data_IF_138921865010
#
_entry.id   IF_138921865010
#
_cell.length_a   1.000
_cell.length_b   1.000
_cell.length_c   1.000
_cell.angle_alpha   90.00
_cell.angle_beta   90.00
_cell.angle_gamma   90.00
#
_symmetry.space_group_name_H-M   'P 1'
#
loop_
_entity.id
_entity.type
_entity.pdbx_description
1 polymer ?
#
# COMPACT_ATOMS: atom_id res chain seq x y z
N UNK A 1 27.21 5.50 16.37
CA UNK A 1 26.68 4.50 16.89
C UNK A 1 25.66 4.84 17.33
N UNK A 2 24.28 4.82 16.28
CA UNK A 2 22.77 4.48 16.49
C UNK A 2 22.76 3.75 17.91
N UNK A 3 22.09 4.14 19.32
CA UNK A 3 21.62 3.70 19.91
C UNK A 3 20.37 3.14 19.66
N UNK A 4 20.46 1.71 19.61
CA UNK A 4 19.10 0.73 19.45
C UNK A 4 17.83 1.16 20.34
N UNK A 5 16.89 1.88 19.41
CA UNK A 5 15.64 2.03 20.56
C UNK A 5 15.63 4.17 20.10
N UNK A 6 16.73 4.28 19.52
CA UNK A 6 16.43 6.38 18.62
C UNK A 6 15.25 6.38 18.34
N UNK A 7 14.40 7.41 18.33
CA UNK A 7 13.06 7.67 18.07
C UNK A 7 13.36 9.63 17.63
N UNK A 8 12.43 9.14 16.41
CA UNK A 8 12.80 10.44 16.02
C UNK A 8 11.06 10.55 15.29
N UNK A 9 10.21 11.67 15.97
CA UNK A 9 9.12 12.33 15.74
C UNK A 9 9.07 12.72 14.96
N UNK A 10 7.86 13.14 13.89
CA UNK A 10 7.57 14.28 12.93
C UNK A 10 5.79 14.43 13.16
N UNK A 11 5.29 15.16 12.62
CA UNK A 11 3.77 15.65 12.45
C UNK A 11 2.89 14.96 11.84
N UNK A 12 3.62 13.66 11.35
CA UNK A 12 2.21 12.86 10.95
C UNK A 12 3.02 11.63 11.45
N UNK A 13 3.93 11.23 11.64
CA UNK A 13 4.67 9.59 12.22
C UNK A 13 5.74 9.71 13.03
N UNK A 14 5.88 8.51 13.75
CA UNK A 14 7.16 8.58 14.81
C UNK A 14 7.76 7.39 14.16
N UNK A 15 9.12 7.45 14.02
CA UNK A 15 10.22 6.63 13.39
C UNK A 15 10.81 6.10 14.58
N UNK A 16 10.83 5.05 14.82
CA UNK A 16 12.22 4.19 16.30
C UNK A 16 12.77 3.20 15.45
N UNK A 17 14.27 3.29 15.46
CA UNK A 17 15.08 2.69 14.88
C UNK A 17 15.39 1.35 15.39
N UNK A 18 15.21 0.31 14.64
CA UNK A 18 15.56 -0.75 15.68
C UNK A 18 17.04 -1.55 14.94
N UNK A 19 17.64 -2.22 15.32
CA UNK A 19 19.04 -2.96 14.52
C UNK A 19 18.56 -3.48 13.38
N UNK A 20 17.11 -3.86 12.57
CA UNK A 20 17.30 -5.10 11.54
C UNK A 20 15.54 -3.95 10.57
N UNK A 21 15.45 -3.26 11.40
CA UNK A 21 14.28 -2.38 10.50
C UNK A 21 14.05 -0.91 11.24
N UNK A 22 13.16 -0.04 10.39
CA UNK A 22 12.78 1.09 10.87
C UNK A 22 11.41 1.01 11.60
N UNK A 23 10.75 1.25 12.59
CA UNK A 23 9.06 1.15 12.69
C UNK A 23 8.61 2.35 12.73
N UNK A 24 7.63 2.46 11.90
CA UNK A 24 6.64 3.74 11.72
C UNK A 24 5.83 3.74 11.96
N UNK A 25 5.28 4.59 12.98
CA UNK A 25 3.99 4.81 13.84
C UNK A 25 3.60 5.76 13.76
N UNK A 26 2.16 5.47 12.93
CA UNK A 26 1.45 6.97 11.94
C UNK A 26 0.37 7.53 13.39
N UNK A 27 0.54 8.90 13.69
CA UNK A 27 -0.11 9.41 14.97
C UNK A 27 -1.77 9.30 14.98
N UNK A 28 -2.68 9.32 15.81
CA UNK A 28 -4.16 9.78 15.40
C UNK A 28 -4.03 11.27 15.89
N UNK A 29 -4.29 11.23 14.33
CA UNK A 29 -4.76 13.20 14.37
C UNK A 29 -5.46 13.80 13.13
N UNK A 30 -6.31 14.85 13.28
CA UNK A 30 -6.87 15.38 12.23
C UNK A 30 -5.79 15.53 10.98
N UNK A 31 -4.86 15.77 11.49
CA UNK A 31 -3.51 16.35 9.99
C UNK A 31 -3.21 15.15 9.15
N UNK A 32 -3.47 14.21 10.12
CA UNK A 32 -2.91 12.76 9.16
C UNK A 32 -4.10 12.34 7.75
N UNK A 33 -3.19 11.76 6.40
CA UNK A 33 -4.22 10.93 6.28
C UNK A 33 -4.74 9.94 6.54
N UNK A 34 -6.09 9.57 6.61
CA UNK A 34 -7.00 8.31 6.62
C UNK A 34 -6.02 7.20 6.44
N UNK A 35 -5.47 7.42 5.58
CA UNK A 35 -4.74 6.22 5.01
C UNK A 35 -3.80 5.64 6.20
N UNK A 36 -2.93 6.65 6.33
CA UNK A 36 -1.83 6.37 7.59
C UNK A 36 -2.42 6.00 9.00
N UNK A 37 -3.62 6.79 9.30
CA UNK A 37 -4.39 6.70 10.11
C UNK A 37 -5.46 4.99 10.66
N UNK A 38 -5.09 4.33 8.74
CA UNK A 38 -5.77 3.20 8.85
C UNK A 38 -4.49 1.80 8.41
N UNK A 39 -3.00 2.47 8.57
CA UNK A 39 -2.38 1.73 8.68
C UNK A 39 -1.81 1.52 9.77
N UNK A 40 -2.25 2.57 10.77
CA UNK A 40 -1.38 2.65 12.28
C UNK A 40 0.29 2.42 12.61
N UNK A 41 0.48 1.13 12.58
CA UNK A 41 2.01 0.25 12.68
C UNK A 41 2.37 0.52 11.27
N UNK A 42 3.69 0.44 11.45
CA UNK A 42 4.08 -0.24 10.04
C UNK A 42 5.98 -0.78 10.52
N UNK A 43 6.12 -2.00 10.44
CA UNK A 43 8.08 -2.42 10.55
C UNK A 43 8.44 -2.78 9.21
N UNK A 44 9.37 -1.61 8.86
CA UNK A 44 9.85 -1.90 7.77
C UNK A 44 11.38 -2.30 7.79
N UNK A 45 11.90 -3.56 7.55
CA UNK A 45 12.95 -4.13 7.34
C UNK A 45 14.01 -3.50 6.53
N UNK A 46 15.40 -2.85 6.53
CA UNK A 46 15.95 -2.35 6.25
C UNK A 46 16.27 -2.78 4.38
N UNK A 47 16.06 -4.39 4.37
CA UNK A 47 16.27 -5.30 3.62
C UNK A 47 15.21 -4.94 2.52
N UNK A 48 14.30 -4.24 2.75
CA UNK A 48 12.83 -3.51 2.02
C UNK A 48 13.17 -2.33 1.94
N UNK A 49 14.12 -1.89 2.15
CA UNK A 49 14.72 -0.60 1.32
C UNK A 49 15.76 -0.45 0.69
N UNK A 50 15.89 0.56 -0.68
CA UNK A 50 16.49 0.79 -1.16
C UNK A 50 18.01 2.14 -1.02
N UNK A 51 16.98 2.71 -0.04
CA UNK A 51 17.48 4.08 0.08
C UNK A 51 17.06 5.16 1.20
N UNK A 52 17.26 6.35 1.27
CA UNK A 52 16.85 7.40 2.28
C UNK A 52 17.26 8.37 1.71
N UNK A 53 16.63 9.77 1.39
CA UNK A 53 16.79 11.12 1.33
C UNK A 53 15.62 12.15 2.22
N UNK A 54 16.81 13.11 1.63
CA UNK A 54 16.04 14.36 2.73
C UNK A 54 15.61 15.42 1.82
N UNK A 55 14.52 15.61 1.92
CA UNK A 55 14.13 16.91 0.36
C UNK A 55 13.56 17.35 1.57
N UNK A 56 13.43 19.15 0.70
CA UNK A 56 12.21 20.20 1.37
C UNK A 56 11.28 19.78 1.48
N UNK A 57 10.61 20.11 2.66
CA UNK A 57 9.15 19.95 2.80
C UNK A 57 7.95 21.12 2.50
N UNK A 58 7.34 21.26 2.97
CA UNK A 58 6.21 22.35 2.67
C UNK A 58 6.50 23.50 3.89
N UNK A 59 6.02 24.99 4.05
CA UNK A 59 5.74 25.66 4.72
C UNK A 59 6.96 25.43 6.00
N UNK A 60 8.20 25.49 5.74
CA UNK A 60 9.28 25.14 6.91
C UNK A 60 9.31 23.80 7.51
N UNK A 61 9.30 22.92 6.66
CA UNK A 61 9.44 21.59 6.83
C UNK A 61 10.45 20.70 6.70
N UNK A 62 11.23 19.73 6.84
CA UNK A 62 12.37 19.22 5.64
C UNK A 62 11.41 17.62 6.17
N UNK A 63 11.62 16.79 4.92
CA UNK A 63 11.01 15.72 4.67
C UNK A 63 11.99 14.66 4.36
N UNK A 64 12.19 13.71 5.59
CA UNK A 64 13.20 12.45 5.77
C UNK A 64 12.12 11.60 5.12
N UNK A 65 12.67 10.88 3.76
CA UNK A 65 12.30 9.97 3.33
C UNK A 65 12.81 8.54 2.71
N UNK A 66 12.39 7.20 3.32
CA UNK A 66 12.72 5.96 2.82
C UNK A 66 11.97 5.49 1.80
N UNK A 67 12.99 4.87 1.15
CA UNK A 67 12.95 4.47 -0.18
C UNK A 67 12.35 3.24 -0.59
N UNK A 68 11.42 2.72 -0.86
CA UNK A 68 10.79 1.39 -0.50
C UNK A 68 11.65 0.04 -1.48
N UNK A 69 11.93 -0.97 -1.70
CA UNK A 69 12.29 -1.74 -2.94
C UNK A 69 11.57 -2.52 -3.55
N UNK A 70 11.36 -2.09 -5.45
CA UNK A 70 10.45 -2.82 -5.63
C UNK A 70 9.97 -4.16 -5.34
N UNK A 71 8.78 -4.35 -5.47
CA UNK A 71 8.09 -5.74 -4.70
C UNK A 71 8.32 -6.25 -3.07
N UNK A 72 9.23 -5.41 -2.82
CA UNK A 72 9.60 -5.52 -1.21
C UNK A 72 7.97 -5.47 -0.34
N UNK A 73 7.17 -4.13 -0.77
CA UNK A 73 6.14 -3.57 0.23
C UNK A 73 4.71 -4.03 -0.77
N UNK A 74 3.77 -4.99 -0.33
CA UNK A 74 2.44 -5.13 -0.97
C UNK A 74 1.44 -4.04 -1.24
N UNK A 75 1.79 -2.76 -0.17
CA UNK A 75 0.97 -1.78 -0.43
C UNK A 75 1.42 -0.51 -1.52
N UNK A 76 2.50 -0.83 -1.59
CA UNK A 76 3.15 0.09 -2.65
C UNK A 76 3.04 -0.19 -3.87
N UNK A 77 3.41 -1.59 -3.97
CA UNK A 77 3.22 -2.81 -5.40
C UNK A 77 1.73 -2.12 -5.99
N UNK A 78 0.68 -2.43 -4.89
CA UNK A 78 -0.76 -2.46 -5.32
C UNK A 78 -0.95 -0.81 -5.16
N UNK A 79 0.09 0.21 -4.83
CA UNK A 79 -0.30 1.71 -4.85
C UNK A 79 0.59 1.82 -6.70
N UNK A 80 1.12 1.51 -7.08
CA UNK A 80 1.69 1.95 -8.41
C UNK A 80 2.48 2.97 -8.50
N UNK A 81 2.48 3.75 -7.21
CA UNK A 81 3.14 5.21 -7.62
C UNK A 81 2.03 6.71 -7.85
N UNK A 82 0.56 5.81 -7.13
CA UNK A 82 -0.37 6.91 -7.56
C UNK A 82 -0.72 7.72 -6.39
N UNK A 83 -0.15 7.24 -5.27
CA UNK A 83 -0.01 8.10 -4.04
C UNK A 83 0.60 9.69 -3.64
N UNK A 84 -0.49 10.08 -3.23
CA UNK A 84 -0.11 11.66 -2.67
C UNK A 84 0.56 11.42 -2.03
N UNK A 85 2.26 12.71 -1.92
CA UNK A 85 2.72 12.87 -0.66
C UNK A 85 1.99 12.75 0.74
N UNK A 86 0.80 13.22 1.25
CA UNK A 86 0.27 13.15 2.22
C UNK A 86 -0.38 11.91 2.55
N UNK A 87 -0.51 11.23 1.69
CA UNK A 87 -0.57 9.57 2.07
C UNK A 87 0.57 8.45 1.91
N UNK A 88 2.03 8.97 1.71
CA UNK A 88 3.30 8.37 1.59
C UNK A 88 3.76 7.75 3.15
N UNK A 89 3.33 6.75 3.07
CA UNK A 89 3.88 5.54 4.39
C UNK A 89 5.35 6.06 4.79
N UNK A 90 6.34 6.27 3.96
CA UNK A 90 7.73 6.28 3.97
C UNK A 90 8.17 7.42 4.02
N UNK A 91 7.38 8.80 4.31
CA UNK A 91 7.58 9.85 4.63
C UNK A 91 7.39 10.66 6.12
N UNK A 92 8.29 11.09 6.91
CA UNK A 92 8.81 11.60 8.49
C UNK A 92 8.73 13.22 7.86
N UNK A 93 7.54 14.16 8.54
CA UNK A 93 7.65 15.60 7.94
C UNK A 93 7.99 16.19 9.72
N UNK A 94 9.29 16.73 9.32
CA UNK A 94 9.64 17.28 9.99
C UNK A 94 10.01 18.91 10.29
N UNK A 95 9.69 19.15 11.51
CA UNK A 95 10.01 20.94 11.14
C UNK A 95 11.76 21.25 10.69
N UNK A 96 11.61 22.45 10.09
CA UNK A 96 12.80 22.69 9.70
C UNK A 96 14.02 23.06 10.57
N UNK A 97 13.59 23.34 11.89
CA UNK A 97 14.65 23.57 13.07
C UNK A 97 15.38 21.66 13.23
N UNK A 98 14.91 21.05 12.80
CA UNK A 98 15.51 19.52 12.74
C UNK A 98 16.27 19.15 11.88
N UNK A 99 16.27 19.70 10.76
CA UNK A 99 17.06 19.33 9.79
C UNK A 99 18.37 18.75 10.17
N UNK A 100 18.99 19.65 11.03
CA UNK A 100 20.78 18.84 11.36
C UNK A 100 20.60 17.42 11.79
N UNK A 101 19.41 16.95 12.43
CA UNK A 101 19.22 15.96 13.25
C UNK A 101 18.47 14.89 11.69
N UNK A 102 17.73 15.44 11.15
CA UNK A 102 17.39 14.57 10.00
C UNK A 102 18.11 14.12 9.19
N UNK A 103 19.26 14.57 8.74
CA UNK A 103 20.68 14.58 8.14
C UNK A 103 21.45 13.34 9.16
N UNK A 104 21.66 13.79 10.14
CA UNK A 104 22.25 12.57 10.98
C UNK A 104 21.91 11.06 10.81
N UNK A 105 19.92 11.41 10.79
CA UNK A 105 19.08 9.99 10.68
C UNK A 105 19.55 9.46 9.34
N UNK A 106 19.45 10.56 8.00
CA UNK A 106 19.73 10.47 6.98
C UNK A 106 20.92 9.33 6.80
N UNK A 107 22.21 9.95 7.17
CA UNK A 107 23.20 9.08 7.03
C UNK A 107 23.38 7.51 7.98
N UNK A 108 22.98 7.80 9.13
CA UNK A 108 22.75 6.03 9.54
C UNK A 108 22.21 5.45 9.00
N UNK A 109 20.78 6.03 8.50
CA UNK A 109 19.81 4.80 7.94
C UNK A 109 20.46 4.37 6.11
N UNK A 110 21.15 5.29 5.74
CA UNK A 110 22.05 5.08 4.59
C UNK A 110 22.99 3.41 4.94
N UNK A 111 23.69 4.04 5.62
CA UNK A 111 24.79 3.16 6.19
C UNK A 111 23.75 2.00 6.95
N UNK A 112 23.08 1.30 7.50
CA UNK A 112 22.15 0.15 7.66
C UNK A 112 21.67 -0.03 5.88
N UNK A 113 20.75 0.39 5.33
CA UNK A 113 20.40 -0.03 3.89
C UNK A 113 21.03 -0.68 2.94
N UNK A 114 22.30 0.27 3.11
CA UNK A 114 23.39 -0.48 2.41
C UNK A 114 24.12 -1.41 1.89
N UNK A 115 24.05 -1.87 3.34
CA UNK A 115 24.63 -3.07 4.11
C UNK A 115 23.20 -4.56 3.49
N UNK A 116 22.17 -3.88 3.43
CA UNK A 116 21.40 -4.72 3.56
C UNK A 116 20.42 -4.89 1.58
N UNK A 117 21.12 -3.64 0.68
CA UNK A 117 20.97 -3.65 -0.33
C UNK A 117 21.50 -4.52 -1.50
N UNK A 118 20.44 -5.27 -2.15
CA UNK A 118 21.30 -6.36 -3.28
C UNK A 118 21.02 -6.18 -4.67
N UNK A 119 20.49 -4.66 -4.76
CA UNK A 119 20.37 -3.76 -6.05
C UNK A 119 19.20 -4.28 -7.02
N UNK A 120 18.86 -5.17 -6.50
CA UNK A 120 17.73 -6.13 -7.41
C UNK A 120 16.39 -5.68 -6.78
N UNK A 121 15.08 -6.29 -7.67
CA UNK A 121 13.59 -6.27 -6.72
C UNK A 121 13.99 -7.48 -6.05
N UNK A 122 12.73 -6.98 -4.96
CA UNK A 122 12.53 -8.47 -3.86
C UNK A 122 12.35 -9.44 -4.40
N UNK A 123 12.59 -10.48 -4.23
CA UNK A 123 11.42 -11.77 -4.66
C UNK A 123 9.99 -12.50 -4.21
N UNK A 124 10.02 -11.46 -2.67
CA UNK A 124 8.84 -11.56 -2.08
C UNK A 124 8.76 -10.36 -1.20
N UNK A 125 7.33 -9.55 -0.55
CA UNK A 125 6.79 -9.10 0.47
C UNK A 125 7.85 -9.08 1.41
N UNK A 126 8.54 -8.49 1.94
CA UNK A 126 9.63 -8.40 3.01
C UNK A 126 8.76 -7.59 3.87
N UNK A 127 7.53 -6.73 3.83
CA UNK A 127 6.97 -5.82 4.74
C UNK A 127 5.72 -6.43 4.73
N UNK A 128 5.02 -6.60 6.11
CA UNK A 128 3.84 -7.33 5.91
C UNK A 128 2.65 -6.52 5.08
N UNK A 129 2.34 -7.06 4.93
CA UNK A 129 0.51 -6.80 4.23
C UNK A 129 -0.27 -6.08 5.57
N UNK A 130 -1.06 -4.73 5.19
CA UNK A 130 -1.95 -3.93 5.73
C UNK A 130 -2.81 -4.81 6.50
N UNK A 131 -3.38 -4.99 7.71
CA UNK A 131 -4.27 -5.76 8.07
C UNK A 131 -5.92 -5.11 7.77
N UNK A 132 -5.87 -3.95 7.18
CA UNK A 132 -6.67 -3.18 6.40
C UNK A 132 -8.17 -3.66 6.94
N UNK A 133 -9.07 -3.09 6.15
CA UNK A 133 -10.54 -3.36 6.23
C UNK A 133 -10.70 -4.86 4.94
N UNK A 134 -11.46 -6.01 6.06
CA UNK A 134 -11.87 -7.20 5.07
C UNK A 134 -13.14 -7.05 4.03
N UNK A 135 -13.33 -5.70 3.89
CA UNK A 135 -14.50 -5.45 2.71
C UNK A 135 -14.52 -3.97 3.07
N UNK A 136 -14.79 -3.47 1.57
CA UNK A 136 -15.20 -1.74 1.34
C UNK A 136 -15.89 -1.81 0.91
N UNK A 137 -16.72 -0.66 0.45
CA UNK A 137 -18.14 -0.51 -0.75
C UNK A 137 -17.46 0.44 -2.02
N UNK A 138 -17.44 -0.23 -3.30
CA UNK A 138 -17.30 0.51 -4.28
C UNK A 138 -18.88 1.04 -4.44
N UNK A 139 -18.35 1.81 -6.20
CA UNK A 139 -20.21 2.64 -6.31
C UNK A 139 -20.52 1.40 -6.67
N UNK A 140 -20.30 0.40 -7.46
CA UNK A 140 -20.98 -0.56 -8.50
C UNK A 140 -21.20 -1.95 -7.15
N UNK A 141 -20.60 -1.98 -5.93
CA UNK A 141 -20.60 -2.82 -5.30
C UNK A 141 -20.34 -2.95 -4.18
N UNK A 142 -20.12 -3.81 -2.95
CA UNK A 142 -19.33 -4.60 -1.77
C UNK A 142 -18.57 -5.32 -2.32
N UNK A 143 -16.98 -5.19 -2.46
CA UNK A 143 -15.95 -6.07 -2.04
C UNK A 143 -15.51 -6.71 -0.70
N UNK A 144 -15.20 -7.85 -0.68
CA UNK A 144 -15.28 -8.31 0.64
C UNK A 144 -13.67 -9.40 0.20
N UNK A 145 -12.95 -9.95 0.96
CA UNK A 145 -11.69 -10.66 1.08
C UNK A 145 -11.44 -10.62 2.65
N UNK A 146 -11.51 -12.54 2.48
CA UNK A 146 -11.72 -13.46 3.76
C UNK A 146 -10.00 -14.09 4.11
N UNK A 147 -9.26 -13.71 3.16
CA UNK A 147 -7.95 -13.99 3.26
C UNK A 147 -7.59 -15.27 2.32
N UNK A 148 -8.67 -15.65 1.58
CA UNK A 148 -8.46 -17.04 0.55
C UNK A 148 -9.19 -16.43 -0.61
N UNK A 149 -10.42 -15.97 -0.80
CA UNK A 149 -11.69 -15.69 -1.31
C UNK A 149 -11.82 -14.30 -1.44
N UNK A 150 -11.89 -13.45 -2.73
CA UNK A 150 -12.32 -12.17 -2.93
C UNK A 150 -13.69 -12.38 -3.52
N UNK A 151 -14.83 -11.42 -2.66
CA UNK A 151 -16.23 -11.22 -3.48
C UNK A 151 -16.66 -10.20 -3.66
N UNK A 152 -17.49 -9.94 -4.83
CA UNK A 152 -18.02 -9.11 -5.22
C UNK A 152 -19.79 -8.98 -5.27
N UNK A 153 -20.26 -8.44 -4.45
CA UNK A 153 -21.40 -8.56 -4.62
C UNK A 153 -22.17 -7.13 -4.69
N UNK A 154 -22.99 -7.14 -6.17
CA UNK A 154 -23.15 -5.86 -6.88
C UNK A 154 -24.35 -5.04 -6.17
N UNK A 155 -24.42 -3.88 -6.55
CA UNK A 155 -25.69 -2.73 -5.92
C UNK A 155 -26.19 -2.91 -7.06
N UNK A 156 -27.65 -2.39 -7.26
CA UNK A 156 -28.64 -2.81 -7.85
C UNK A 156 -28.67 -1.18 -8.81
N UNK A 157 -28.40 -0.33 -7.95
CA UNK A 157 -28.51 1.01 -8.41
C UNK A 157 -26.99 1.69 -9.39
N UNK A 158 -25.90 0.58 -9.10
CA UNK A 158 -24.55 1.21 -9.34
C UNK A 158 -23.55 0.08 -10.51
N UNK A 159 -23.95 -1.20 -10.61
CA UNK A 159 -23.95 -2.58 -11.30
C UNK A 159 -24.07 -1.91 -12.84
N UNK A 160 -23.43 -2.51 -13.52
CA UNK A 160 -23.90 -2.60 -15.40
C UNK A 160 -24.61 -3.56 -15.32
N UNK A 161 -25.28 -3.45 -16.60
CA UNK A 161 -25.75 -4.77 -16.86
C UNK A 161 -24.97 -6.23 -16.95
N UNK A 162 -23.65 -6.11 -17.28
CA UNK A 162 -22.95 -6.95 -17.70
C UNK A 162 -22.74 -7.43 -16.17
N UNK A 163 -22.21 -7.13 -15.16
CA UNK A 163 -22.30 -7.34 -14.12
C UNK A 163 -23.18 -7.77 -13.56
N UNK A 164 -24.28 -7.31 -13.66
CA UNK A 164 -25.57 -7.36 -12.93
C UNK A 164 -25.94 -9.45 -13.63
N UNK A 165 -25.72 -9.56 -15.05
CA UNK A 165 -25.79 -10.78 -15.81
C UNK A 165 -25.04 -11.72 -15.02
N UNK A 166 -23.75 -11.51 -14.78
CA UNK A 166 -22.53 -12.49 -14.23
C UNK A 166 -22.72 -12.89 -12.80
N UNK A 167 -23.68 -12.27 -12.08
CA UNK A 167 -24.43 -12.71 -10.55
C UNK A 167 -23.21 -12.07 -9.40
N UNK A 168 -23.29 -12.59 -8.50
CA UNK A 168 -22.10 -12.22 -7.11
C UNK A 168 -21.03 -12.90 -7.72
N UNK A 169 -19.72 -12.37 -7.73
CA UNK A 169 -18.58 -12.56 -8.34
C UNK A 169 -17.62 -13.57 -6.57
N UNK A 170 -16.81 -14.44 -7.25
CA UNK A 170 -15.86 -15.09 -6.42
C UNK A 170 -14.66 -15.91 -6.61
N UNK A 171 -13.54 -15.16 -6.11
CA UNK A 171 -12.33 -15.64 -6.54
C UNK A 171 -11.40 -15.49 -5.74
N UNK A 172 -11.30 -17.04 -5.78
CA UNK A 172 -10.45 -17.46 -4.89
C UNK A 172 -8.69 -17.48 -5.19
N UNK A 173 -7.93 -16.59 -4.40
CA UNK A 173 -6.91 -16.09 -4.68
C UNK A 173 -5.80 -16.82 -5.53
N UNK A 174 -6.04 -18.36 -5.25
CA UNK A 174 -4.81 -19.24 -6.26
C UNK A 174 -5.60 -19.28 -7.50
N UNK A 175 -6.56 -18.37 -7.92
CA UNK A 175 -6.78 -18.51 -9.20
C UNK A 175 -6.94 -16.94 -9.93
N UNK A 176 -5.99 -16.03 -8.97
CA UNK A 176 -5.51 -15.15 -9.19
C UNK A 176 -4.01 -14.88 -9.78
N UNK A 177 -3.64 -14.29 -10.59
CA UNK A 177 -2.22 -14.01 -11.16
C UNK A 177 -1.69 -12.45 -10.25
N UNK A 178 -2.62 -11.48 -9.90
CA UNK A 178 -2.50 -10.10 -9.30
C UNK A 178 -3.83 -8.74 -8.90
N UNK A 179 -4.02 -8.07 -8.47
CA UNK A 179 -4.69 -7.02 -8.64
C UNK A 179 -3.75 -5.79 -9.51
N UNK A 180 -5.02 -4.85 -10.27
CA UNK A 180 -4.78 -3.59 -10.28
C UNK A 180 -5.15 -2.60 -9.52
N UNK A 181 -5.07 -1.57 -8.83
CA UNK A 181 -5.49 -0.72 -8.19
C UNK A 181 -5.38 0.75 -8.89
N UNK A 182 -6.49 1.58 -9.05
CA UNK A 182 -6.68 2.67 -9.69
C UNK A 182 -6.91 3.66 -8.56
N UNK A 183 -6.08 4.71 -8.42
CA UNK A 183 -6.57 5.66 -7.26
C UNK A 183 -7.97 6.28 -7.59
N UNK A 184 -9.00 6.42 -6.42
CA UNK A 184 -10.32 7.11 -6.85
C UNK A 184 -10.16 8.51 -6.37
N UNK A 185 -8.57 8.81 -6.23
CA UNK A 185 -8.87 10.23 -6.36
C UNK A 185 -8.39 10.54 -8.27
N UNK A 186 -8.06 9.43 -9.21
CA UNK A 186 -7.89 10.04 -10.45
C UNK A 186 -8.96 9.61 -11.28
N UNK A 187 -9.63 9.78 -12.75
CA UNK A 187 -10.39 9.86 -12.89
C UNK A 187 -10.73 8.18 -13.62
N UNK A 188 -12.01 7.67 -13.31
CA UNK A 188 -12.04 6.32 -13.63
C UNK A 188 -11.48 5.66 -12.54
N UNK A 189 -11.38 5.94 -11.48
CA UNK A 189 -10.94 4.67 -9.87
C UNK A 189 -11.33 3.34 -10.03
N UNK A 190 -10.75 2.42 -9.71
CA UNK A 190 -11.04 1.07 -9.66
C UNK A 190 -10.69 0.02 -8.90
N UNK A 191 -10.72 -0.98 -8.45
CA UNK A 191 -9.92 -2.58 -7.90
C UNK A 191 -10.56 -3.10 -9.22
N UNK A 192 -9.41 -3.97 -9.74
CA UNK A 192 -9.70 -4.97 -11.03
C UNK A 192 -8.89 -6.32 -10.48
N UNK A 193 -9.20 -7.64 -10.03
CA UNK A 193 -8.82 -8.96 -10.03
C UNK A 193 -7.79 -9.01 -11.36
N UNK A 194 -7.04 -9.39 -11.17
CA UNK A 194 -6.51 -10.21 -12.46
C UNK A 194 -6.71 -11.85 -12.29
N UNK A 195 -7.45 -12.77 -13.15
CA UNK A 195 -7.49 -14.06 -13.01
C UNK A 195 -6.22 -14.85 -13.36
N UNK A 196 -5.54 -15.75 -13.63
CA UNK A 196 -4.64 -16.31 -13.85
C UNK A 196 -5.07 -16.86 -15.49
N UNK A 197 -5.83 -16.96 -16.14
CA UNK A 197 -6.16 -17.55 -17.46
C UNK A 197 -6.99 -16.28 -18.28
N UNK A 198 -6.45 -15.09 -17.45
CA UNK A 198 -6.95 -13.93 -18.37
C UNK A 198 -5.51 -13.34 -19.20
N UNK A 199 -5.47 -13.33 -20.24
CA UNK A 199 -4.32 -12.85 -21.22
C UNK A 199 -5.02 -12.24 -21.92
N UNK A 200 -6.32 -11.51 -22.19
CA UNK A 200 -6.25 -10.29 -22.87
C UNK A 200 -5.95 -8.93 -22.11
N UNK A 201 -6.69 -8.11 -23.13
CA UNK A 201 -6.58 -6.95 -22.42
C UNK A 201 -7.81 -6.24 -21.64
N UNK A 202 -7.61 -6.44 -20.61
CA UNK A 202 -8.81 -6.27 -19.24
C UNK A 202 -9.61 -4.73 -20.24
N UNK A 203 -11.08 -5.62 -20.93
CA UNK A 203 -12.05 -4.27 -20.96
C UNK A 203 -12.52 -3.58 -19.93
N UNK A 204 -13.15 -2.56 -19.99
CA UNK A 204 -13.60 -1.63 -19.14
C UNK A 204 -14.23 -2.17 -17.70
N UNK A 205 -13.66 -1.54 -17.06
CA UNK A 205 -14.12 -1.79 -15.64
C UNK A 205 -15.38 -1.82 -15.24
N UNK A 206 -15.92 -0.57 -15.61
CA UNK A 206 -17.52 -0.67 -15.58
C UNK A 206 -18.20 -2.06 -16.34
N UNK A 207 -17.93 -2.62 -17.30
CA UNK A 207 -18.08 -4.06 -17.43
C UNK A 207 -17.70 -4.81 -17.75
N UNK A 208 -16.37 -5.36 -16.57
CA UNK A 208 -15.92 -6.36 -16.24
C UNK A 208 -15.97 -6.96 -15.00
N UNK A 209 -16.72 -8.14 -14.68
CA UNK A 209 -17.33 -8.71 -13.27
C UNK A 209 -15.71 -8.59 -12.34
N UNK A 210 -14.63 -8.95 -12.59
CA UNK A 210 -13.49 -8.74 -12.31
C UNK A 210 -13.18 -7.67 -11.37
N UNK A 211 -14.26 -6.70 -11.69
CA UNK A 211 -13.58 -5.39 -11.12
C UNK A 211 -14.81 -4.53 -10.55
N UNK A 212 -14.65 -3.68 -9.54
CA UNK A 212 -15.19 -2.96 -9.13
C UNK A 212 -14.88 -0.99 -9.52
N UNK A 213 -15.74 -0.64 -9.67
CA UNK A 213 -15.62 1.12 -9.94
C UNK A 213 -15.49 1.89 -8.81
N UNK A 214 -14.84 3.04 -8.66
CA UNK A 214 -14.92 4.02 -7.34
C UNK A 214 -15.61 5.12 -8.05
N UNK A 215 -16.25 5.89 -7.18
CA UNK A 215 -17.10 7.04 -7.32
C UNK A 215 -17.06 7.83 -6.09
N UNK A 216 -17.74 9.21 -5.87
CA UNK A 216 -17.58 9.94 -5.12
C UNK A 216 -18.48 8.95 -3.96
N UNK A 217 -16.84 9.46 -3.12
CA UNK A 217 -17.56 9.27 -1.88
C UNK A 217 -17.18 7.41 -1.90
N UNK A 218 -17.24 6.84 -2.62
CA UNK A 218 -16.91 4.96 -2.70
C UNK A 218 -15.71 4.80 -2.97
N UNK A 219 -14.86 3.55 -2.46
CA UNK A 219 -13.29 3.13 -2.92
C UNK A 219 -12.33 3.77 -2.31
N UNK A 220 -12.81 4.44 -0.90
CA UNK A 220 -11.30 5.37 -0.92
C UNK A 220 -9.93 4.86 -0.36
N UNK A 221 -9.49 5.47 -0.71
CA UNK A 221 -8.03 4.87 -0.82
C UNK A 221 -7.66 4.52 0.77
N UNK A 222 -8.31 4.92 1.46
CA UNK A 222 -7.79 4.22 3.41
C UNK A 222 -8.58 3.15 3.14
N UNK A 223 -9.70 2.59 2.56
CA UNK A 223 -10.03 0.83 2.27
C UNK A 223 -9.42 0.38 1.28
N UNK A 224 -9.67 0.98 0.12
CA UNK A 224 -9.36 0.03 -0.96
C UNK A 224 -8.02 -0.31 -1.55
N UNK A 225 -7.15 0.60 -0.71
CA UNK A 225 -5.61 0.35 -1.15
C UNK A 225 -5.16 -0.58 0.10
N UNK A 226 -5.46 -0.50 0.98
CA UNK A 226 -5.13 -1.90 2.10
C UNK A 226 -5.65 -3.19 1.25
N UNK A 227 -6.74 -2.67 1.33
CA UNK A 227 -7.65 -4.58 0.89
C UNK A 227 -6.87 -4.38 -0.19
N UNK A 228 -6.71 -3.92 -1.27
CA UNK A 228 -5.97 -4.43 -2.83
C UNK A 228 -4.43 -5.03 -2.25
N UNK A 229 -3.43 -4.16 -1.10
CA UNK A 229 -2.28 -4.99 -0.72
C UNK A 229 -2.48 -6.19 -0.11
N UNK A 230 -3.32 -6.57 0.84
CA UNK A 230 -3.72 -7.75 1.58
C UNK A 230 -4.16 -8.94 0.50
N UNK A 231 -4.86 -8.20 -0.81
CA UNK A 231 -5.26 -9.34 -1.67
C UNK A 231 -4.05 -10.14 -2.58
N UNK A 232 -3.15 -8.82 -2.87
CA UNK A 232 -1.42 -9.26 -3.87
C UNK A 232 -0.55 -9.93 -2.92
N UNK A 233 -0.44 -9.80 -1.42
CA UNK A 233 0.32 -10.48 -0.66
C UNK A 233 -0.23 -11.79 -0.41
N UNK A 234 -1.97 -12.52 -0.42
CA UNK A 234 -2.09 -13.83 -0.26
C UNK A 234 -2.05 -14.06 -1.85
N UNK A 235 -2.26 -13.66 -2.77
CA UNK A 235 -1.93 -13.98 -4.09
C UNK A 235 -0.29 -14.77 -4.42
N UNK A 236 0.86 -13.74 -3.86
CA UNK A 236 2.36 -14.39 -4.07
C UNK A 236 2.06 -15.25 -3.00
N UNK A 237 1.85 -15.71 -2.00
CA UNK A 237 1.65 -16.42 -0.55
C UNK A 237 0.92 -17.59 -1.54
N UNK A 238 0.01 -17.38 -1.97
CA UNK A 238 -0.81 -18.94 -2.94
C UNK A 238 0.28 -19.70 -4.06
N UNK A 239 1.04 -18.51 -4.92
CA UNK A 239 1.72 -18.48 -6.11
C UNK A 239 2.95 -19.66 -5.87
N UNK A 240 3.67 -18.92 -4.53
CA UNK A 240 4.73 -19.55 -3.72
C UNK A 240 4.79 -21.04 -3.15
N UNK A 241 3.48 -21.54 -2.69
CA UNK A 241 2.60 -22.73 -2.41
C UNK A 241 2.62 -23.36 -3.52
N UNK A 242 2.23 -23.56 -4.78
CA UNK A 242 2.20 -24.05 -5.68
C UNK A 242 4.41 -24.55 -6.75
N UNK A 243 4.58 -23.44 -6.47
CA UNK A 243 5.98 -23.69 -7.04
C UNK A 243 7.45 -24.70 -6.28
N UNK A 244 6.39 -24.98 -4.74
CA UNK A 244 7.03 -25.92 -4.12
C UNK A 244 6.51 -27.19 -3.80
#
# INVERSE_FOLDING_TARGET
MSHMGDVLAGSNAVWEFDTDAVVIRYERGVRNSKLLQTLGERRIPYAALTGVELVPGKRGTVVLRALPRPGADPLMEAAGGQLKDSADPYRLVLPADRETLAEYYTDELRVAVSDNDTGEPADRFLVAAPTGPQSFKAYDARAAFDGRTVSFRWFWTGASTAKWKAGDQHFPVAGLSGVDWRSPELLHGYLRLRPNDDTEHPGDPDQNPAAVVFGLGYGQVHESLPFAASVLAAVQTATRARRK
#
